data_IF_202456705971
#
_entry.id   IF_202456705971
#
_cell.length_a   1.000
_cell.length_b   1.000
_cell.length_c   1.000
_cell.angle_alpha   90.00
_cell.angle_beta   90.00
_cell.angle_gamma   90.00
#
_symmetry.space_group_name_H-M   'P 1'
#
loop_
_entity.id
_entity.type
_entity.pdbx_description
1 polymer ?
#
# COMPACT_ATOMS: atom_id res chain seq x y z
N UNK A 1 -4.12 15.88 -11.75
CA UNK A 1 -2.86 15.34 -11.12
C UNK A 1 -3.56 14.30 -9.97
N UNK A 2 -2.90 13.15 -9.50
CA UNK A 2 -3.48 12.43 -8.39
C UNK A 2 -2.59 12.89 -7.35
N UNK A 3 -3.49 14.04 -6.14
CA UNK A 3 -3.34 14.50 -5.17
C UNK A 3 -1.97 13.65 -4.30
N UNK A 4 -2.42 12.18 -4.28
CA UNK A 4 -1.04 11.02 -3.39
C UNK A 4 -0.24 10.90 -4.08
N UNK A 5 -0.12 10.80 -5.78
CA UNK A 5 1.31 11.18 -6.16
C UNK A 5 1.64 12.23 -6.63
N UNK A 6 1.34 13.28 -6.50
CA UNK A 6 1.70 14.39 -6.36
C UNK A 6 2.92 14.25 -5.01
N UNK A 7 2.19 14.11 -3.78
CA UNK A 7 2.49 14.29 -2.02
C UNK A 7 3.64 12.91 -2.01
N UNK A 8 3.66 11.88 -2.52
CA UNK A 8 4.26 10.60 -2.06
C UNK A 8 5.46 11.14 -3.02
N UNK A 9 6.02 11.92 -4.21
CA UNK A 9 6.90 12.16 -5.31
C UNK A 9 7.57 12.88 -4.84
N UNK A 10 7.29 14.05 -3.87
CA UNK A 10 7.44 15.24 -3.24
C UNK A 10 8.29 15.71 -2.28
N UNK A 11 7.43 14.39 -1.73
CA UNK A 11 8.03 13.97 0.33
C UNK A 11 8.62 12.84 0.87
N UNK A 12 8.72 11.99 -0.29
CA UNK A 12 9.13 10.15 0.10
C UNK A 12 10.30 10.62 -1.26
N UNK A 13 11.00 8.82 -0.70
CA UNK A 13 12.12 8.69 -2.05
C UNK A 13 11.23 7.53 -2.86
N UNK A 14 10.18 8.20 -3.36
CA UNK A 14 9.41 7.20 -4.67
C UNK A 14 9.31 7.90 -5.73
N UNK A 15 9.03 6.51 -6.75
CA UNK A 15 9.03 7.12 -8.14
C UNK A 15 7.67 6.36 -8.29
N UNK A 16 6.46 6.78 -8.99
CA UNK A 16 4.86 6.42 -9.08
C UNK A 16 4.66 6.54 -11.16
N UNK A 17 5.56 6.07 -11.68
CA UNK A 17 5.15 6.45 -13.55
C UNK A 17 3.58 5.85 -13.33
N UNK A 18 3.19 5.11 -13.05
CA UNK A 18 2.00 4.24 -12.98
C UNK A 18 0.64 4.43 -12.60
N UNK A 19 -0.80 5.02 -12.72
CA UNK A 19 -1.83 4.95 -12.35
C UNK A 19 -2.30 4.17 -13.13
N UNK A 20 -3.59 4.31 -12.02
CA UNK A 20 -4.74 2.69 -12.67
C UNK A 20 -5.33 3.38 -13.47
N UNK A 21 -5.46 4.73 -13.72
CA UNK A 21 -6.30 5.63 -15.04
C UNK A 21 -5.63 5.56 -16.63
N UNK A 22 -4.22 5.51 -16.48
CA UNK A 22 -3.40 6.02 -17.37
C UNK A 22 -2.58 4.01 -17.49
N UNK A 23 -2.31 3.74 -16.78
CA UNK A 23 -1.69 2.16 -17.46
C UNK A 23 -2.33 1.28 -16.24
N UNK A 24 -3.67 0.99 -16.16
CA UNK A 24 -4.33 -0.05 -15.36
C UNK A 24 -3.65 -1.41 -14.97
N UNK A 25 -2.98 -1.51 -16.47
CA UNK A 25 -2.07 -3.10 -16.14
C UNK A 25 -0.82 -3.18 -15.06
N UNK A 26 0.08 -2.17 -15.21
CA UNK A 26 1.04 -1.93 -14.06
C UNK A 26 0.44 -2.10 -12.77
N UNK A 27 -0.87 -1.54 -12.61
CA UNK A 27 -1.23 -1.18 -11.40
C UNK A 27 -2.28 -2.40 -10.88
N UNK A 28 -1.62 -3.56 -11.63
CA UNK A 28 -3.16 -5.02 -11.19
C UNK A 28 -2.03 -6.01 -11.19
N UNK A 29 -2.76 -7.08 -9.94
CA UNK A 29 -2.64 -8.02 -9.02
C UNK A 29 -3.07 -9.02 -8.99
N UNK A 30 -2.65 -10.29 -9.14
CA UNK A 30 -3.71 -11.14 -9.08
C UNK A 30 -4.19 -11.60 -7.62
N UNK A 31 -4.93 -12.16 -7.33
CA UNK A 31 -5.37 -12.71 -5.79
C UNK A 31 -5.19 -14.13 -5.67
N UNK A 32 -5.74 -15.12 -5.12
CA UNK A 32 -5.46 -16.20 -4.62
C UNK A 32 -6.46 -17.07 -4.92
N UNK A 33 -8.03 -16.48 -5.31
CA UNK A 33 -9.37 -16.10 -5.92
C UNK A 33 -9.40 -16.71 -7.09
N UNK A 34 -8.33 -16.18 -8.02
CA UNK A 34 -8.01 -16.00 -9.32
C UNK A 34 -8.71 -14.35 -9.78
N UNK A 35 -8.93 -13.58 -8.91
CA UNK A 35 -9.63 -12.54 -9.51
C UNK A 35 -8.53 -11.31 -9.37
N UNK A 36 -8.75 -10.34 -10.06
CA UNK A 36 -7.77 -8.88 -9.85
C UNK A 36 -7.77 -8.06 -9.13
N UNK A 37 -7.23 -7.66 -8.37
CA UNK A 37 -7.29 -6.44 -7.36
C UNK A 37 -6.00 -5.59 -8.56
N UNK A 38 -6.96 -4.03 -8.50
CA UNK A 38 -6.27 -2.69 -9.10
C UNK A 38 -5.84 -1.79 -7.85
N UNK A 39 -4.33 -2.02 -7.93
CA UNK A 39 -3.98 -0.15 -7.03
C UNK A 39 -4.18 0.92 -7.63
N UNK A 40 -4.41 2.55 -6.88
CA UNK A 40 -4.26 3.48 -7.14
C UNK A 40 -3.17 3.90 -8.20
N UNK A 41 -1.67 3.50 -7.76
CA UNK A 41 -0.81 3.91 -8.23
C UNK A 41 0.26 2.97 -8.31
N UNK A 42 1.48 2.81 -9.29
CA UNK A 42 2.27 1.54 -9.10
C UNK A 42 3.87 2.20 -9.30
N UNK A 43 4.67 1.83 -8.90
CA UNK A 43 5.93 2.56 -8.79
C UNK A 43 6.93 2.07 -7.88
N UNK A 44 7.80 2.15 -7.63
CA UNK A 44 9.40 1.66 -6.95
C UNK A 44 9.60 2.89 -5.52
N UNK A 45 10.61 2.12 -4.89
CA UNK A 45 11.66 3.30 -3.96
C UNK A 45 12.77 3.86 -4.63
N UNK A 46 12.92 4.94 -4.39
CA UNK A 46 14.36 5.09 -5.00
C UNK A 46 15.28 4.83 -4.51
N UNK A 47 17.00 5.42 -5.00
CA UNK A 47 18.32 4.76 -3.99
C UNK A 47 18.42 3.26 -3.93
N UNK A 48 18.78 3.02 -3.00
CA UNK A 48 19.58 1.25 -2.80
C UNK A 48 17.86 0.74 -2.95
N UNK A 49 17.05 0.80 -1.91
CA UNK A 49 16.02 0.38 -2.41
C UNK A 49 15.22 0.60 -3.26
N UNK A 50 15.09 -0.43 -4.37
CA UNK A 50 14.10 -0.59 -5.61
C UNK A 50 12.66 -1.66 -5.63
N UNK A 51 12.96 -1.74 -4.46
CA UNK A 51 11.34 -2.70 -4.89
C UNK A 51 10.26 -1.84 -5.16
N UNK A 52 9.58 -2.58 -5.79
CA UNK A 52 8.17 -2.64 -6.63
C UNK A 52 7.63 -2.17 -5.12
N UNK A 53 5.96 -0.95 -5.38
CA UNK A 53 5.31 -0.57 -4.50
C UNK A 53 4.31 -0.47 -5.53
N UNK A 54 2.87 -0.65 -4.66
CA UNK A 54 1.66 -0.65 -4.79
C UNK A 54 0.54 0.25 -3.88
N UNK A 55 0.11 1.44 -4.01
CA UNK A 55 -0.33 2.46 -3.48
C UNK A 55 -1.85 2.54 -3.49
N UNK A 56 -2.93 2.12 -2.46
CA UNK A 56 -4.16 2.52 -2.44
C UNK A 56 -3.97 3.83 -1.72
N UNK A 57 -4.99 4.51 -2.28
CA UNK A 57 -5.46 6.03 -2.30
C UNK A 57 -6.54 5.70 -1.59
N UNK A 58 -7.22 6.20 0.01
CA UNK A 58 -8.69 6.32 0.17
C UNK A 58 -8.68 8.27 0.00
N UNK A 59 -9.02 8.51 -0.23
CA UNK A 59 -9.40 9.87 0.19
C UNK A 59 -11.00 9.97 0.86
N UNK A 60 -10.76 10.14 2.49
CA UNK A 60 -12.10 10.58 3.18
C UNK A 60 -11.61 12.24 4.01
N UNK A 61 -12.88 12.67 4.14
CA UNK A 61 -13.06 13.85 5.19
C UNK A 61 -13.32 13.27 6.34
N UNK A 62 -14.02 12.68 6.67
CA UNK A 62 -14.91 12.26 7.75
C UNK A 62 -14.74 10.92 8.14
N UNK A 63 -15.18 10.34 9.07
CA UNK A 63 -14.83 9.00 9.72
C UNK A 63 -15.77 8.59 8.72
N UNK A 64 -15.73 7.01 8.36
CA UNK A 64 -16.47 6.66 7.47
C UNK A 64 -16.20 4.92 7.28
N UNK A 65 -16.49 4.08 6.01
CA UNK A 65 -15.52 2.61 5.72
C UNK A 65 -14.59 2.97 5.67
N UNK A 66 -13.47 3.60 6.42
CA UNK A 66 -12.08 3.40 6.18
C UNK A 66 -11.53 2.25 6.91
N UNK A 67 -12.13 1.73 8.09
CA UNK A 67 -11.56 0.88 8.73
C UNK A 67 -11.63 -0.52 7.91
N UNK A 68 -13.15 -0.59 7.47
CA UNK A 68 -13.41 -1.73 6.58
C UNK A 68 -13.04 -2.34 5.63
N UNK A 69 -12.41 -1.09 5.07
CA UNK A 69 -11.73 -0.79 3.42
C UNK A 69 -10.49 -1.27 3.88
N UNK A 70 -9.52 -1.34 4.63
CA UNK A 70 -7.89 -1.12 5.36
C UNK A 70 -8.52 -2.60 5.85
N UNK A 71 -9.29 -3.66 6.27
CA UNK A 71 -9.22 -4.61 6.84
C UNK A 71 -9.13 -5.63 5.20
N UNK A 72 -10.59 -4.71 4.08
CA UNK A 72 -10.29 -5.60 3.14
C UNK A 72 -8.93 -5.66 2.55
N UNK A 73 -8.75 -4.19 2.35
CA UNK A 73 -7.38 -4.27 1.63
C UNK A 73 -6.09 -5.37 2.41
N UNK A 74 -5.94 -5.22 3.79
CA UNK A 74 -4.76 -6.22 4.23
C UNK A 74 -5.47 -7.71 3.74
N UNK A 75 -6.44 -8.24 3.95
CA UNK A 75 -6.39 -9.55 3.22
C UNK A 75 -6.36 -9.72 1.45
N UNK A 76 -6.35 -8.45 0.65
CA UNK A 76 -6.19 -8.70 -0.66
C UNK A 76 -4.75 -8.42 -0.87
N UNK A 77 -4.14 -8.02 -0.10
CA UNK A 77 -2.29 -7.74 0.13
C UNK A 77 -1.66 -9.54 0.45
N UNK A 78 -2.34 -9.49 1.08
CA UNK A 78 -1.69 -10.69 2.00
C UNK A 78 -2.42 -11.69 0.58
N UNK A 79 -3.41 -11.84 -0.16
CA UNK A 79 -3.92 -12.77 -1.17
C UNK A 79 -2.39 -12.47 -1.81
N UNK A 80 -2.15 -11.44 -2.54
CA UNK A 80 -1.53 -11.05 -3.55
C UNK A 80 -0.02 -11.61 -3.68
N UNK A 81 0.13 -11.59 -2.12
CA UNK A 81 1.43 -11.98 -1.92
C UNK A 81 1.66 -13.55 -1.72
N UNK A 82 0.24 -14.18 -1.29
CA UNK A 82 0.29 -15.96 -1.19
C UNK A 82 0.23 -16.59 -3.02
N UNK A 83 -0.25 -15.60 -3.73
CA UNK A 83 -0.32 -15.93 -5.00
C UNK A 83 0.67 -15.98 -5.55
N UNK A 84 1.53 -14.91 -5.30
CA UNK A 84 3.40 -14.51 -6.42
C UNK A 84 3.84 -15.42 -5.38
N UNK A 85 4.25 -15.96 -4.24
CA UNK A 85 5.08 -17.33 -3.44
C UNK A 85 4.38 -18.12 -4.46
N UNK A 86 2.84 -18.84 -4.42
CA UNK A 86 2.43 -20.00 -5.28
C UNK A 86 3.39 -20.18 -6.75
N UNK A 87 3.12 -19.20 -7.33
CA UNK A 87 3.74 -19.08 -8.34
C UNK A 87 5.32 -18.84 -8.73
N UNK A 88 6.06 -18.48 -7.53
CA UNK A 88 7.75 -18.72 -7.65
C UNK A 88 7.48 -16.82 -8.22
N UNK A 89 6.83 -15.80 -8.41
CA UNK A 89 6.68 -14.75 -8.89
C UNK A 89 6.73 -13.46 -7.91
N UNK A 90 7.58 -13.75 -6.64
CA UNK A 90 6.76 -12.94 -5.60
C UNK A 90 8.69 -11.60 -5.87
N UNK A 91 8.12 -10.69 -6.38
CA UNK A 91 8.67 -9.25 -6.85
C UNK A 91 9.47 -8.33 -5.40
N UNK A 92 8.82 -8.99 -4.40
CA UNK A 92 9.35 -8.27 -2.75
C UNK A 92 8.58 -7.00 -2.76
N UNK A 93 7.51 -6.84 -4.04
CA UNK A 93 6.90 -5.72 -3.99
C UNK A 93 5.98 -5.60 -2.49
N UNK A 94 6.04 -3.93 -2.09
CA UNK A 94 5.91 -3.26 -0.81
C UNK A 94 4.34 -2.80 -1.23
N UNK A 95 3.67 -2.55 -0.28
CA UNK A 95 2.13 -2.07 -0.01
C UNK A 95 2.00 -0.72 0.37
N UNK A 96 1.08 0.31 -0.01
CA UNK A 96 0.94 1.54 0.83
C UNK A 96 -0.23 1.75 0.94
N UNK A 97 -0.66 1.66 2.32
CA UNK A 97 -2.48 2.49 2.37
C UNK A 97 -2.17 3.90 2.28
N UNK A 98 -2.93 4.77 1.75
CA UNK A 98 -2.49 6.54 2.11
C UNK A 98 -4.05 7.08 2.31
N UNK A 99 -4.61 7.60 3.35
CA UNK A 99 -5.68 8.00 3.66
C UNK A 99 -5.57 9.98 4.26
N UNK A 100 -6.45 10.85 4.00
CA UNK A 100 -6.77 12.02 4.71
C UNK A 100 -7.22 12.19 5.78
N UNK A 101 -7.77 11.26 6.54
CA UNK A 101 -8.37 10.86 7.62
C UNK A 101 -8.44 9.90 8.70
N UNK A 102 -7.30 10.30 10.05
CA UNK A 102 -7.20 8.83 10.84
C UNK A 102 -8.60 7.93 11.11
N UNK A 103 -7.88 7.18 11.63
CA UNK A 103 -9.20 5.82 11.41
C UNK A 103 -8.47 4.62 12.51
N UNK A 104 -9.51 3.90 12.85
CA UNK A 104 -9.34 2.84 13.63
C UNK A 104 -8.53 3.22 14.95
N UNK A 105 -8.65 4.34 15.85
CA UNK A 105 -7.38 4.95 16.47
C UNK A 105 -7.37 4.03 18.07
N UNK A 106 -8.12 3.39 17.88
CA UNK A 106 -7.65 2.25 19.01
C UNK A 106 -7.24 1.41 18.78
N UNK A 107 -6.56 1.39 17.72
CA UNK A 107 -6.37 0.21 17.00
C UNK A 107 -5.10 0.42 16.49
N UNK A 108 -4.43 1.74 16.41
CA UNK A 108 -3.57 2.64 15.98
C UNK A 108 -2.33 1.76 15.55
N UNK A 109 -1.82 1.74 16.63
CA UNK A 109 -0.17 0.86 16.67
C UNK A 109 -0.54 -0.51 16.21
N UNK A 110 -1.70 -0.88 16.22
CA UNK A 110 -1.71 -2.56 15.93
C UNK A 110 -1.69 -2.60 14.17
N UNK A 111 -2.19 -1.61 13.69
CA UNK A 111 -3.05 -1.62 11.92
C UNK A 111 -1.35 -2.61 11.19
N UNK A 112 -0.22 -2.15 11.46
CA UNK A 112 0.90 -3.02 10.71
C UNK A 112 0.99 -3.94 11.14
N UNK A 113 0.91 -4.46 12.29
CA UNK A 113 0.93 -5.82 13.19
C UNK A 113 0.79 -6.79 12.14
N UNK A 114 1.52 -7.88 12.09
CA UNK A 114 1.04 -8.95 11.44
C UNK A 114 -0.41 -9.57 12.46
N UNK A 115 -0.44 -9.49 13.43
CA UNK A 115 -1.76 -10.47 14.25
C UNK A 115 -2.81 -9.58 13.65
N UNK A 116 -2.96 -8.30 13.33
CA UNK A 116 -3.92 -7.64 12.32
C UNK A 116 -4.60 -7.77 10.74
N UNK A 117 -3.45 -8.42 10.25
CA UNK A 117 -3.09 -9.02 8.65
C UNK A 117 -4.23 -10.11 9.27
N UNK A 118 -3.52 -11.03 10.07
CA UNK A 118 -4.08 -12.50 10.14
C UNK A 118 -5.71 -12.19 10.65
N UNK A 119 -6.14 -11.16 11.44
CA UNK A 119 -7.65 -10.85 11.72
C UNK A 119 -8.08 -10.04 10.40
N UNK A 120 -7.46 -9.53 9.78
CA UNK A 120 -8.58 -9.33 8.43
C UNK A 120 -8.17 -10.21 7.24
N UNK A 121 -7.41 -11.30 7.24
CA UNK A 121 -7.23 -12.02 6.40
C UNK A 121 -8.49 -13.74 6.98
N UNK A 122 -8.93 -13.46 8.00
CA UNK A 122 -9.91 -14.36 8.64
C UNK A 122 -11.30 -13.75 8.71
N UNK A 123 -11.10 -12.33 8.47
CA UNK A 123 -12.53 -12.01 8.25
C UNK A 123 -13.01 -12.10 7.16
N UNK A 124 -11.93 -11.93 5.77
CA UNK A 124 -12.25 -11.84 4.27
C UNK A 124 -12.01 -13.28 3.40
N UNK A 125 -11.74 -14.44 4.57
CA UNK A 125 -11.11 -15.71 4.34
C UNK A 125 -12.12 -16.27 3.12
N UNK A 126 -13.45 -16.38 3.38
CA UNK A 126 -14.67 -16.85 2.41
C UNK A 126 -14.30 -16.12 0.96
N UNK A 127 -14.15 -14.68 1.16
CA UNK A 127 -14.03 -13.73 -0.23
C UNK A 127 -12.96 -14.39 -0.85
N UNK A 128 -11.70 -14.92 -0.19
CA UNK A 128 -10.50 -15.32 -0.69
C UNK A 128 -10.41 -16.71 -1.20
N UNK A 129 -11.42 -17.54 -0.92
CA UNK A 129 -11.54 -19.15 -1.04
C UNK A 129 -9.57 -19.17 -0.69
N UNK A 130 -9.61 -19.12 0.93
CA UNK A 130 -8.67 -19.23 1.46
C UNK A 130 -9.60 -21.64 1.92
N UNK A 131 -8.72 -21.95 2.15
CA UNK A 131 -9.08 -23.94 2.23
C UNK A 131 -9.23 -23.53 3.76
N UNK A 132 -10.41 -24.83 4.00
CA UNK A 132 -10.70 -24.46 5.31
C UNK A 132 -10.07 -26.15 5.81
N UNK A 133 -9.62 -26.02 7.04
CA UNK A 133 -9.32 -27.58 7.33
C UNK A 133 -9.93 -27.95 8.80
N UNK A 134 -9.63 -28.97 9.14
CA UNK A 134 -10.72 -29.19 11.07
C UNK A 134 -10.34 -27.98 12.04
N UNK A 135 -8.98 -27.57 11.64
CA UNK A 135 -9.35 -26.27 12.69
C UNK A 135 -9.58 -24.73 12.20
N UNK A 136 -10.32 -24.90 11.20
CA UNK A 136 -10.73 -23.70 10.41
C UNK A 136 -9.68 -23.16 9.27
N UNK A 137 -10.24 -21.67 9.23
CA UNK A 137 -9.00 -21.74 7.95
C UNK A 137 -8.00 -21.45 7.95
N UNK A 138 -7.02 -22.25 6.95
CA UNK A 138 -5.71 -21.91 7.03
C UNK A 138 -5.22 -20.62 6.54
N UNK A 139 -4.42 -20.06 7.46
CA UNK A 139 -3.68 -18.77 7.23
C UNK A 139 -2.40 -18.84 7.63
N UNK A 140 -1.41 -18.64 7.06
CA UNK A 140 -0.09 -18.50 6.86
C UNK A 140 0.21 -17.38 7.59
N UNK A 141 1.34 -17.87 9.06
CA UNK A 141 1.65 -16.72 10.16
C UNK A 141 2.72 -15.91 9.57
N UNK A 142 3.57 -16.90 8.54
CA UNK A 142 4.95 -16.71 8.20
C UNK A 142 4.38 -15.57 7.42
N UNK A 143 3.60 -15.42 6.58
CA UNK A 143 3.06 -14.91 5.01
C UNK A 143 2.36 -13.78 5.64
N UNK A 144 1.54 -13.48 6.78
CA UNK A 144 1.39 -12.16 7.48
C UNK A 144 2.14 -11.68 8.28
N UNK A 145 3.72 -12.18 8.75
CA UNK A 145 4.45 -11.79 9.36
C UNK A 145 5.15 -10.45 8.04
N UNK A 146 5.63 -11.60 6.68
CA UNK A 146 6.19 -10.59 5.85
C UNK A 146 5.19 -9.86 5.10
N UNK A 147 3.74 -9.95 4.94
CA UNK A 147 3.40 -8.87 4.58
C UNK A 147 2.95 -7.73 5.45
N UNK A 148 3.47 -7.57 6.60
CA UNK A 148 3.06 -6.63 7.71
C UNK A 148 4.78 -5.90 7.90
N UNK A 149 5.93 -6.60 6.99
CA UNK A 149 6.88 -6.03 6.92
C UNK A 149 7.04 -5.41 5.83
N UNK A 150 6.49 -5.08 4.72
CA UNK A 150 5.97 -4.85 3.51
C UNK A 150 4.90 -3.84 3.42
N UNK A 151 4.33 -3.69 4.43
CA UNK A 151 3.14 -2.11 4.99
C UNK A 151 3.51 -1.38 5.05
N UNK A 152 2.95 -0.03 4.57
CA UNK A 152 3.15 0.98 4.66
C UNK A 152 1.62 1.67 5.12
N UNK A 153 1.63 2.38 6.24
CA UNK A 153 0.60 3.24 6.58
C UNK A 153 0.54 4.76 6.60
N UNK A 154 -0.40 5.22 5.42
CA UNK A 154 0.10 7.17 5.59
C UNK A 154 -1.23 7.91 6.06
N UNK A 155 -1.54 8.66 6.42
CA UNK A 155 -2.41 9.91 6.99
C UNK A 155 -2.07 10.59 6.82
N UNK A 156 -2.45 11.62 5.47
CA UNK A 156 -2.09 12.87 5.17
C UNK A 156 -2.88 13.97 6.10
N UNK A 157 -2.68 15.02 5.19
CA UNK A 157 -3.95 15.93 5.92
C UNK A 157 -3.59 17.44 4.56
N UNK A 158 -4.88 17.97 3.92
CA UNK A 158 -4.83 18.86 3.02
C UNK A 158 -3.86 19.98 3.19
N UNK A 159 -3.72 20.84 4.50
CA UNK A 159 -3.04 21.43 4.64
C UNK A 159 -1.32 20.91 4.29
N UNK A 160 -0.95 19.80 4.30
CA UNK A 160 0.49 19.52 3.81
C UNK A 160 0.53 19.56 2.51
N UNK A 161 -0.14 19.47 1.66
CA UNK A 161 -0.72 19.42 0.28
C UNK A 161 -0.39 20.50 -0.12
N UNK A 162 -0.38 21.69 0.51
CA UNK A 162 -0.17 23.31 0.43
C UNK A 162 1.73 23.61 0.07
N UNK A 163 2.16 22.79 1.54
CA UNK A 163 3.55 22.84 1.24
C UNK A 163 4.20 21.72 0.32
N UNK A 164 3.69 20.76 -0.39
CA UNK A 164 4.12 20.20 -1.31
C UNK A 164 4.64 20.80 -2.35
N UNK A 165 6.18 20.76 -2.56
CA UNK A 165 6.86 21.24 -3.77
C UNK A 165 6.20 20.64 -5.22
N UNK A 166 5.93 21.66 -6.14
CA UNK A 166 5.77 21.01 -7.94
C UNK A 166 7.23 20.19 -8.35
N UNK A 167 6.67 19.68 -9.35
CA UNK A 167 8.25 18.85 -9.76
C UNK A 167 9.64 19.98 -10.35
N UNK A 168 9.19 20.88 -10.27
CA UNK A 168 9.78 22.13 -11.08
C UNK A 168 10.29 22.87 -9.78
N UNK A 169 10.26 22.93 -8.47
CA UNK A 169 10.44 23.85 -7.93
C UNK A 169 11.34 22.40 -6.80
N UNK A 170 10.57 21.36 -6.53
CA UNK A 170 11.52 20.13 -6.23
C UNK A 170 12.65 20.16 -6.56
N UNK A 171 12.64 20.02 -8.10
CA UNK A 171 14.09 19.82 -9.01
C UNK A 171 15.28 20.88 -8.86
N UNK A 172 14.69 22.50 -8.63
CA UNK A 172 15.28 23.71 -8.09
C UNK A 172 15.75 23.60 -6.62
N UNK A 173 15.04 23.30 -5.95
CA UNK A 173 15.41 23.03 -4.28
C UNK A 173 16.67 21.67 -4.50
N UNK A 174 16.25 21.07 -5.17
CA UNK A 174 17.46 19.77 -5.10
C UNK A 174 18.85 19.86 -5.70
N UNK A 175 18.91 21.20 -6.97
CA UNK A 175 19.69 21.65 -7.66
C UNK A 175 20.45 22.74 -6.46
N UNK A 176 20.12 23.29 -5.26
CA UNK A 176 20.59 24.73 -4.58
C UNK A 176 21.41 23.33 -3.97
N UNK A 177 20.52 22.53 -2.91
CA UNK A 177 20.91 21.83 -2.30
C UNK A 177 22.31 20.70 -2.28
N UNK A 178 22.40 20.13 -3.75
CA UNK A 178 23.71 19.69 -3.59
C UNK A 178 24.69 20.96 -4.05
N UNK A 179 24.60 21.87 -4.10
CA UNK A 179 25.49 23.16 -4.31
C UNK A 179 26.19 23.30 -2.72
N UNK A 180 25.32 23.30 -2.03
CA UNK A 180 25.67 23.71 -0.57
C UNK A 180 26.63 22.43 0.30
N UNK A 181 27.00 21.99 -0.27
CA UNK A 181 27.69 20.19 0.06
C UNK A 181 27.16 19.44 0.65
N UNK A 182 25.50 19.35 0.47
CA UNK A 182 25.34 17.54 0.82
C UNK A 182 25.36 16.22 0.03
#
# INVERSE_FOLDING_TARGET
MFRAKQYLESTTHLQLPWTAYDHESMCKRQRLDGSKKVYDLSGYFLGQRRHPLLVEAKKYSVVGSQAAMYTEYLADIYSVTARAHQNDMDDDAEFMWVTWHPFSQNNWAKLTHHEYVREAVREHAERLKLRTGEGGVEIDDELCRLVSTRLWLLVLSDRQHELVLSPEELKLAMMNLKRDGA
#
